data_IF_633782534477
#
_entry.id   IF_633782534477
#
_cell.length_a   1.000
_cell.length_b   1.000
_cell.length_c   1.000
_cell.angle_alpha   90.00
_cell.angle_beta   90.00
_cell.angle_gamma   90.00
#
_symmetry.space_group_name_H-M   'P 1'
#
loop_
_entity.id
_entity.type
_entity.pdbx_description
1 polymer ?
#
# COMPACT_ATOMS: atom_id res chain seq x y z
N UNK A 1 -4.13 -5.07 9.00
CA UNK A 1 -2.93 -5.34 9.05
C UNK A 1 -2.22 -6.50 8.87
N UNK A 2 -1.60 -6.90 8.56
CA UNK A 2 -1.06 -8.41 7.48
C UNK A 2 0.28 -8.75 8.10
N UNK A 3 0.75 -9.95 8.87
CA UNK A 3 2.20 -10.08 8.94
C UNK A 3 2.20 -10.51 7.29
N UNK A 4 3.63 -10.21 6.81
CA UNK A 4 3.73 -10.80 5.10
C UNK A 4 5.04 -11.86 5.38
N UNK A 5 4.35 -13.11 5.18
CA UNK A 5 4.90 -14.41 4.62
C UNK A 5 5.27 -14.33 3.44
N UNK A 6 5.59 -15.55 3.19
CA UNK A 6 6.42 -16.16 1.83
C UNK A 6 4.78 -16.42 0.96
N UNK A 7 4.12 -16.94 1.69
CA UNK A 7 2.79 -17.77 1.20
C UNK A 7 1.39 -16.12 1.49
N UNK A 8 1.74 -15.40 1.97
CA UNK A 8 0.55 -14.09 2.71
C UNK A 8 0.06 -13.84 1.15
N UNK A 9 -1.28 -13.82 0.99
CA UNK A 9 -2.06 -12.88 -0.10
C UNK A 9 -2.96 -11.59 0.66
N UNK A 10 -2.99 -10.90 -0.17
CA UNK A 10 -3.74 -9.44 0.03
C UNK A 10 -4.63 -9.77 -0.32
N UNK A 11 -5.63 -9.30 -0.06
CA UNK A 11 -6.68 -8.70 -0.92
C UNK A 11 -7.09 -7.42 -1.14
N UNK A 12 -6.78 -6.53 -2.19
CA UNK A 12 -6.67 -5.13 -2.03
C UNK A 12 -7.32 -4.66 -3.42
N UNK A 13 -8.97 -3.89 -2.67
CA UNK A 13 -9.48 -3.84 -4.27
C UNK A 13 -10.50 -5.05 -4.87
N UNK A 14 -10.88 -6.06 -4.46
CA UNK A 14 -11.27 -7.18 -4.53
C UNK A 14 -10.16 -7.63 -5.89
N UNK A 15 -9.04 -7.74 -5.42
CA UNK A 15 -7.67 -8.75 -6.16
C UNK A 15 -6.75 -9.22 -5.11
N UNK A 16 -6.49 -10.42 -5.51
CA UNK A 16 -5.50 -11.08 -4.62
C UNK A 16 -4.39 -10.87 -4.91
N UNK A 17 -3.33 -10.47 -3.97
CA UNK A 17 -2.23 -10.11 -4.43
C UNK A 17 -0.73 -11.38 -3.60
N UNK A 18 0.06 -11.66 -4.07
CA UNK A 18 0.97 -12.11 -3.47
C UNK A 18 2.52 -10.81 -3.11
N UNK A 19 3.29 -10.82 -2.24
CA UNK A 19 4.22 -9.94 -2.19
C UNK A 19 4.93 -9.76 -3.91
N UNK A 20 5.11 -10.55 -4.50
CA UNK A 20 5.79 -9.88 -5.67
C UNK A 20 4.96 -9.46 -6.64
N UNK A 21 3.71 -10.15 -6.77
CA UNK A 21 2.94 -9.41 -7.50
C UNK A 21 2.51 -8.41 -7.23
N UNK A 22 2.30 -7.87 -5.94
CA UNK A 22 2.09 -6.48 -5.43
C UNK A 22 3.28 -5.78 -5.99
N UNK A 23 4.48 -6.21 -5.72
CA UNK A 23 5.55 -5.14 -5.79
C UNK A 23 6.40 -5.44 -7.05
N UNK A 24 6.14 -6.10 -7.97
CA UNK A 24 6.71 -6.89 -9.26
C UNK A 24 8.17 -6.82 -9.02
N UNK A 25 8.78 -7.54 -7.72
CA UNK A 25 9.87 -7.29 -7.34
C UNK A 25 10.70 -8.42 -6.50
N UNK A 26 11.08 -9.56 -7.09
CA UNK A 26 11.43 -10.94 -6.14
C UNK A 26 11.98 -9.91 -4.72
N UNK A 27 13.39 -9.14 -4.96
CA UNK A 27 13.92 -8.75 -4.09
C UNK A 27 12.99 -8.22 -3.06
N UNK A 28 12.11 -7.09 -3.57
CA UNK A 28 11.61 -6.34 -2.39
C UNK A 28 10.52 -6.87 -1.25
N UNK A 29 10.22 -8.15 -2.35
CA UNK A 29 9.23 -9.62 -1.29
C UNK A 29 10.00 -10.11 0.19
N UNK A 30 11.28 -10.73 -0.63
CA UNK A 30 11.69 -10.86 0.22
C UNK A 30 12.66 -10.53 1.18
N UNK A 31 12.87 -8.44 0.93
CA UNK A 31 13.58 -7.65 1.70
C UNK A 31 12.23 -7.77 3.05
N UNK A 32 11.06 -7.54 3.11
CA UNK A 32 9.86 -7.51 3.61
C UNK A 32 9.62 -8.72 4.33
N UNK A 33 9.76 -9.87 3.94
CA UNK A 33 9.33 -11.07 4.65
C UNK A 33 9.85 -11.36 6.42
N UNK A 34 8.42 -11.31 6.69
CA UNK A 34 8.38 -11.09 8.40
C UNK A 34 7.84 -10.29 8.99
N UNK A 35 8.07 -9.10 8.33
CA UNK A 35 7.69 -7.50 8.33
C UNK A 35 6.01 -7.06 8.52
N UNK A 36 5.20 -6.08 8.12
CA UNK A 36 4.01 -5.74 8.70
C UNK A 36 3.53 -5.17 6.92
N UNK A 37 2.56 -5.60 6.81
CA UNK A 37 1.98 -4.72 5.79
C UNK A 37 0.62 -4.28 6.21
N UNK A 38 0.43 -3.00 5.94
CA UNK A 38 -0.91 -1.73 6.79
C UNK A 38 -1.68 -1.64 5.51
N UNK A 39 -2.75 -1.93 5.28
CA UNK A 39 -3.78 -1.08 4.24
C UNK A 39 -4.70 -0.30 4.99
N UNK A 40 -4.32 0.81 3.95
CA UNK A 40 -5.53 1.95 4.35
C UNK A 40 -6.56 2.31 2.95
N UNK A 41 -7.71 1.71 3.59
CA UNK A 41 -8.81 1.95 2.32
C UNK A 41 -9.18 3.08 2.18
N UNK A 42 -9.35 3.95 1.53
CA UNK A 42 -10.54 5.47 1.64
C UNK A 42 -11.76 5.13 0.95
N UNK A 43 -12.51 5.82 1.32
CA UNK A 43 -13.68 5.59 0.96
C UNK A 43 -13.87 7.12 -0.16
N UNK A 44 -14.88 7.53 -0.95
CA UNK A 44 -14.84 8.46 -2.05
C UNK A 44 -15.41 10.17 -0.88
N UNK A 45 -15.67 9.81 0.33
CA UNK A 45 -15.95 11.05 1.10
C UNK A 45 -14.38 10.99 2.32
N UNK A 46 -13.40 10.01 2.34
CA UNK A 46 -12.74 10.54 2.73
C UNK A 46 -11.45 11.11 1.76
N UNK A 47 -10.26 12.38 2.75
CA UNK A 47 -9.75 13.19 2.25
C UNK A 47 -8.30 12.27 1.27
N UNK A 48 -8.14 12.83 0.17
CA UNK A 48 -7.46 11.39 -0.33
C UNK A 48 -6.11 11.96 -0.82
N UNK A 49 -5.55 12.79 0.38
CA UNK A 49 -4.39 13.29 0.17
C UNK A 49 -3.09 12.77 0.92
N UNK A 50 -2.21 11.89 0.99
CA UNK A 50 -1.51 11.41 2.15
C UNK A 50 -0.01 12.50 1.90
N UNK A 51 0.83 12.06 2.96
CA UNK A 51 2.25 12.66 3.72
C UNK A 51 2.92 11.97 3.67
N UNK A 52 3.90 11.81 3.64
CA UNK A 52 5.41 10.96 4.16
C UNK A 52 4.97 10.32 6.03
N UNK A 53 5.39 9.35 6.06
CA UNK A 53 5.09 8.47 7.83
C UNK A 53 6.25 8.87 8.55
N UNK A 54 7.50 9.49 7.57
CA UNK A 54 8.36 10.14 8.37
C UNK A 54 9.89 10.86 8.11
N UNK A 55 10.86 11.12 8.24
CA UNK A 55 11.94 12.06 7.84
C UNK A 55 12.80 10.74 7.05
N UNK A 56 13.17 11.33 5.79
CA UNK A 56 14.41 10.44 5.68
C UNK A 56 14.58 10.65 3.97
N UNK A 57 15.09 9.31 3.37
CA UNK A 57 15.75 9.04 2.09
C UNK A 57 14.98 8.46 1.17
N UNK A 58 14.40 9.27 0.33
CA UNK A 58 12.75 8.22 -0.62
C UNK A 58 13.60 7.85 -1.79
N UNK A 59 13.35 6.91 -2.12
CA UNK A 59 13.73 6.44 -3.53
C UNK A 59 12.79 7.32 -5.07
N UNK A 60 13.35 6.92 -5.75
CA UNK A 60 12.31 7.13 -7.36
C UNK A 60 11.57 6.38 -7.14
N UNK A 61 10.33 6.82 -7.68
CA UNK A 61 8.73 6.26 -8.18
C UNK A 61 9.13 5.10 -8.73
N UNK A 62 8.39 4.25 -8.37
CA UNK A 62 8.64 3.09 -9.24
C UNK A 62 6.53 3.19 -9.87
N UNK A 63 6.41 3.10 -11.01
CA UNK A 63 4.89 2.72 -11.58
C UNK A 63 4.93 1.49 -12.03
N UNK A 64 3.55 0.85 -11.52
CA UNK A 64 3.01 -0.13 -12.19
C UNK A 64 2.13 -0.18 -12.91
N UNK A 65 1.89 -0.57 -13.70
CA UNK A 65 0.74 -0.12 -14.96
C UNK A 65 -0.60 -1.18 -14.49
N UNK A 66 -1.45 -0.51 -14.49
CA UNK A 66 -2.76 -1.59 -14.11
C UNK A 66 -3.11 -2.52 -15.23
N UNK A 67 -3.60 -3.57 -14.86
CA UNK A 67 -3.99 -4.47 -16.56
C UNK A 67 -5.46 -4.91 -16.40
N UNK A 68 -5.82 -4.57 -17.22
CA UNK A 68 -7.32 -5.26 -17.52
C UNK A 68 -7.37 -6.12 -18.85
N UNK A 69 -7.57 -7.07 -18.74
CA UNK A 69 -7.79 -8.15 -19.81
C UNK A 69 -8.96 -8.21 -20.18
N UNK A 70 -10.29 -8.16 -19.45
CA UNK A 70 -11.49 -8.41 -19.41
C UNK A 70 -12.26 -8.19 -18.50
N UNK A 71 -13.29 -7.41 -19.15
CA UNK A 71 -14.99 -6.99 -18.50
C UNK A 71 -15.44 -8.50 -17.97
N UNK A 72 -15.43 -9.48 -18.63
CA UNK A 72 -16.08 -10.89 -18.52
C UNK A 72 -16.09 -11.11 -16.47
N UNK A 73 -17.07 -11.02 -16.45
CA UNK A 73 -16.93 -11.54 -14.77
C UNK A 73 -16.36 -13.23 -14.39
N UNK A 74 -16.70 -13.89 -15.60
CA UNK A 74 -16.70 -15.85 -15.45
C UNK A 74 -15.17 -15.71 -15.97
N UNK A 75 -14.16 -14.91 -16.40
CA UNK A 75 -12.94 -14.70 -16.51
C UNK A 75 -11.74 -14.55 -15.34
N UNK A 76 -12.61 -13.60 -14.39
CA UNK A 76 -12.00 -13.19 -12.82
C UNK A 76 -12.05 -14.41 -12.11
N UNK A 77 -12.85 -15.43 -12.28
CA UNK A 77 -12.96 -16.58 -11.13
C UNK A 77 -11.67 -17.27 -11.80
N UNK A 78 -11.66 -17.37 -12.94
CA UNK A 78 -10.93 -18.66 -13.54
C UNK A 78 -9.07 -18.38 -13.46
N UNK A 79 -8.98 -16.72 -13.41
CA UNK A 79 -7.70 -16.05 -13.38
C UNK A 79 -7.44 -14.90 -13.16
N UNK A 80 -7.27 -14.92 -11.64
CA UNK A 80 -7.10 -13.32 -10.78
C UNK A 80 -6.04 -12.68 -11.61
N UNK A 81 -5.42 -12.71 -12.88
CA UNK A 81 -4.37 -12.31 -13.32
C UNK A 81 -4.98 -10.67 -14.24
N UNK A 82 -6.35 -10.76 -14.33
CA UNK A 82 -7.30 -10.39 -15.76
C UNK A 82 -7.23 -9.08 -15.35
N UNK A 83 -7.18 -8.74 -13.54
CA UNK A 83 -7.85 -7.02 -13.03
C UNK A 83 -6.55 -7.19 -12.10
N UNK A 84 -5.89 -6.37 -12.48
CA UNK A 84 -4.53 -5.62 -12.09
C UNK A 84 -4.51 -4.00 -11.71
N UNK A 85 -4.72 -3.71 -10.16
CA UNK A 85 -4.86 -2.34 -10.76
C UNK A 85 -3.60 -1.47 -10.93
N UNK A 86 -3.12 -0.31 -11.12
CA UNK A 86 -2.63 0.41 -11.56
C UNK A 86 -2.27 1.24 -10.07
N UNK A 87 -0.32 1.33 -9.42
CA UNK A 87 0.20 1.11 -8.80
C UNK A 87 1.59 2.02 -8.61
N UNK A 88 1.90 2.81 -7.70
CA UNK A 88 2.78 3.27 -7.60
C UNK A 88 3.46 2.75 -5.99
N UNK A 89 5.06 2.86 -6.16
CA UNK A 89 5.62 3.00 -4.55
C UNK A 89 7.20 3.35 -4.69
N UNK A 90 7.45 4.07 -3.61
CA UNK A 90 8.53 4.39 -3.08
C UNK A 90 9.58 3.47 -2.13
N UNK A 91 10.82 3.76 -2.07
CA UNK A 91 11.36 3.00 -0.82
C UNK A 91 11.66 4.38 0.22
N UNK A 92 11.21 4.83 0.95
CA UNK A 92 11.69 5.72 2.09
C UNK A 92 13.20 4.64 3.23
N UNK A 93 13.76 5.25 3.38
CA UNK A 93 14.79 5.35 4.03
C UNK A 93 14.93 5.98 5.51
N UNK A 94 14.46 5.70 6.43
CA UNK A 94 14.02 6.49 7.52
C UNK A 94 15.69 6.12 8.50
N UNK A 95 16.02 6.98 9.54
CA UNK A 95 16.94 6.94 10.46
C UNK A 95 16.01 5.79 11.72
N UNK A 96 14.56 5.80 11.78
CA UNK A 96 14.17 5.23 13.19
C UNK A 96 13.27 3.74 12.76
N UNK A 97 12.56 3.90 11.41
CA UNK A 97 11.54 2.76 11.05
C UNK A 97 12.20 1.32 10.11
N UNK A 98 13.76 1.57 9.87
CA UNK A 98 14.50 1.24 8.69
C UNK A 98 13.85 1.46 7.77
N UNK A 99 13.78 0.96 6.85
CA UNK A 99 12.68 1.27 4.80
C UNK A 99 11.60 0.90 4.67
N UNK A 100 10.93 1.92 4.88
CA UNK A 100 9.07 1.50 4.78
C UNK A 100 8.91 1.97 3.28
N UNK A 101 8.28 0.78 2.45
CA UNK A 101 7.63 0.78 1.51
C UNK A 101 6.54 1.34 1.34
N UNK A 102 6.29 2.65 0.88
CA UNK A 102 5.05 3.71 0.78
C UNK A 102 4.37 3.07 -0.53
N UNK A 103 3.36 2.39 -0.96
CA UNK A 103 2.67 2.49 -1.97
C UNK A 103 0.97 2.76 -2.24
N UNK A 104 0.80 3.30 -3.82
CA UNK A 104 -1.21 3.70 -3.48
C UNK A 104 -1.18 3.08 -4.90
N UNK A 105 -2.61 2.20 -4.65
CA UNK A 105 -3.34 1.65 -5.31
C UNK A 105 -4.58 2.42 -5.62
N UNK A 106 -3.91 2.93 -6.89
CA UNK A 106 -5.01 3.50 -7.75
C UNK A 106 -6.56 2.62 -8.51
N UNK A 107 -7.92 3.04 -8.84
CA UNK A 107 -8.78 2.44 -9.15
C UNK A 107 -8.25 2.01 -10.34
N UNK A 108 -8.70 1.13 -10.75
CA UNK A 108 -8.54 0.22 -12.44
C UNK A 108 -8.50 1.21 -13.60
N UNK A 109 -9.52 1.76 -13.46
CA UNK A 109 -10.09 2.82 -14.39
C UNK A 109 -9.96 4.41 -14.28
N UNK A 110 -10.24 4.63 -12.64
CA UNK A 110 -10.98 6.05 -12.20
C UNK A 110 -9.91 6.65 -11.49
N UNK A 111 -8.95 6.47 -10.72
CA UNK A 111 -8.08 6.55 -9.73
C UNK A 111 -6.77 6.86 -9.98
N UNK A 112 -6.42 7.84 -10.75
CA UNK A 112 -5.35 8.69 -10.80
C UNK A 112 -4.69 9.14 -9.37
N UNK A 113 -3.23 8.21 -9.76
CA UNK A 113 -1.82 8.30 -8.73
C UNK A 113 -1.33 9.98 -9.23
N UNK A 114 -1.26 10.39 -8.19
CA UNK A 114 -0.76 12.06 -8.53
C UNK A 114 0.85 12.12 -7.63
N UNK A 115 1.51 11.60 -7.64
CA UNK A 115 2.85 12.08 -6.61
C UNK A 115 3.59 12.99 -6.98
N UNK A 116 4.10 13.89 -6.12
CA UNK A 116 4.92 15.38 -6.43
C UNK A 116 6.42 14.70 -6.91
N UNK A 117 7.00 14.49 -5.95
CA UNK A 117 8.39 13.67 -6.09
C UNK A 117 8.21 12.43 -7.13
N UNK A 118 9.12 12.44 -8.19
CA UNK A 118 9.41 11.57 -8.80
C UNK A 118 10.38 10.59 -8.41
N UNK A 119 11.75 11.91 -8.68
CA UNK A 119 13.14 11.30 -7.81
C UNK A 119 13.56 10.85 -6.40
N UNK A 120 14.71 10.81 -6.59
CA UNK A 120 15.35 10.18 -5.30
C UNK A 120 15.47 11.70 -4.41
N UNK A 121 14.83 12.31 -3.40
CA UNK A 121 15.34 13.15 -2.61
C UNK A 121 15.17 13.17 -1.04
N UNK A 122 15.08 13.99 -0.49
CA UNK A 122 14.75 14.11 1.14
C UNK A 122 13.70 14.33 1.19
N UNK A 123 12.94 13.95 2.52
CA UNK A 123 12.00 14.37 2.57
C UNK A 123 11.30 14.15 4.15
N UNK A 124 10.12 15.16 4.54
CA UNK A 124 10.03 15.15 5.73
C UNK A 124 9.15 14.63 6.26
N UNK A 125 8.34 14.02 7.46
CA UNK A 125 6.56 13.69 8.23
C UNK A 125 6.42 14.59 7.80
N UNK A 126 4.96 14.19 7.25
CA UNK A 126 3.67 14.90 7.48
C UNK A 126 3.90 15.90 6.08
N UNK A 127 4.77 16.22 5.19
CA UNK A 127 5.07 16.54 4.15
C UNK A 127 4.29 15.50 3.02
N UNK A 128 3.08 16.99 2.43
CA UNK A 128 2.48 16.05 1.29
C UNK A 128 2.76 15.30 0.27
N UNK A 129 2.99 13.77 -0.08
CA UNK A 129 3.63 13.06 -0.73
C UNK A 129 2.81 13.11 -2.35
N UNK A 130 1.94 13.52 -2.31
CA UNK A 130 0.76 13.18 -3.83
C UNK A 130 -0.83 13.19 -3.01
N UNK A 131 -1.72 12.72 -3.86
CA UNK A 131 -2.97 12.83 -4.31
C UNK A 131 -3.58 11.92 -4.95
N UNK A 132 -4.26 11.21 -4.38
CA UNK A 132 -5.46 10.31 -5.46
C UNK A 132 -6.66 11.36 -6.35
N UNK A 133 -6.66 11.58 -7.78
CA UNK A 133 -7.66 11.88 -8.94
C UNK A 133 -8.73 10.89 -8.97
N UNK A 134 -10.08 11.49 -8.35
CA UNK A 134 -11.49 10.42 -8.45
C UNK A 134 -11.32 9.24 -8.03
N UNK A 135 -12.05 8.83 -7.43
CA UNK A 135 -12.68 7.56 -6.60
C UNK A 135 -11.64 6.76 -5.89
N UNK A 136 -12.01 6.01 -5.54
CA UNK A 136 -11.54 5.40 -3.67
C UNK A 136 -10.49 4.81 -4.20
N UNK A 137 -9.44 5.07 -3.83
CA UNK A 137 -8.34 4.75 -3.13
C UNK A 137 -7.75 3.85 -2.21
N UNK A 138 -6.23 3.19 -2.14
CA UNK A 138 -5.88 3.03 -0.89
C UNK A 138 -3.95 2.80 -1.05
N UNK A 139 -4.13 3.46 0.57
CA UNK A 139 -2.31 3.24 0.44
C UNK A 139 -2.08 2.15 1.11
N UNK A 140 -0.67 1.45 0.92
CA UNK A 140 -0.31 0.45 1.88
C UNK A 140 1.40 1.20 2.41
N UNK A 141 1.54 0.50 3.50
CA UNK A 141 2.42 0.78 4.18
C UNK A 141 3.15 -0.63 4.78
N UNK A 142 4.24 -0.78 4.31
CA UNK A 142 5.45 -2.31 4.72
C UNK A 142 6.41 -1.85 5.56
N UNK A 143 6.50 -2.36 6.04
CA UNK A 143 8.25 -2.16 7.16
C UNK A 143 8.59 -3.73 7.16
N UNK A 144 10.10 -3.41 6.99
CA UNK A 144 10.84 -4.76 7.94
C UNK A 144 10.88 -5.24 9.21
N UNK A 145 11.07 -6.65 9.02
CA UNK A 145 10.85 -7.17 10.37
C UNK A 145 11.40 -6.62 11.60
N UNK A 146 10.82 -6.33 12.46
CA UNK A 146 11.02 -5.94 14.26
C UNK A 146 10.77 -4.90 14.13
N UNK A 147 10.48 -3.84 13.01
CA UNK A 147 10.90 -2.44 12.99
C UNK A 147 9.36 -1.61 13.66
N UNK A 148 8.45 -2.20 13.44
CA UNK A 148 7.00 -2.04 13.96
C UNK A 148 6.48 -2.93 14.62
N UNK A 149 5.62 -2.86 15.66
CA UNK A 149 4.81 -3.93 16.51
C UNK A 149 3.31 -2.90 16.39
N UNK A 150 2.81 -3.64 15.47
CA UNK A 150 1.13 -3.13 15.75
C UNK A 150 0.49 -3.68 17.08
N UNK A 151 -0.27 -2.34 17.65
CA UNK A 151 -1.40 -2.94 18.47
C UNK A 151 -2.29 -3.69 18.66
N UNK A 152 -2.28 -4.73 19.51
CA UNK A 152 -3.26 -5.65 19.60
C UNK A 152 -4.64 -5.50 19.21
N UNK A 153 -5.49 -4.19 19.23
CA UNK A 153 -6.60 -4.33 18.60
C UNK A 153 -6.43 -4.32 17.27
N UNK A 154 -5.33 -3.66 16.43
CA UNK A 154 -5.57 -3.69 15.36
C UNK A 154 -5.19 -5.05 14.80
N UNK A 155 -4.63 -5.79 15.35
CA UNK A 155 -4.43 -7.35 14.88
C UNK A 155 -5.68 -7.95 15.54
N UNK A 156 -6.25 -7.72 16.03
CA UNK A 156 -7.49 -8.65 16.36
C UNK A 156 -8.53 -8.26 15.81
N UNK A 157 -8.73 -6.94 15.51
CA UNK A 157 -9.55 -6.52 14.53
C UNK A 157 -9.63 -7.05 12.99
N UNK A 158 -8.43 -6.97 12.34
CA UNK A 158 -7.88 -7.44 10.97
C UNK A 158 -8.47 -9.22 11.43
N UNK A 159 -8.22 -10.09 12.34
CA UNK A 159 -8.11 -11.42 11.93
C UNK A 159 -9.81 -11.32 12.31
N UNK A 160 -10.64 -10.62 13.08
CA UNK A 160 -12.05 -10.53 13.40
C UNK A 160 -13.11 -10.23 11.91
N UNK A 161 -11.93 -9.80 11.00
CA UNK A 161 -12.38 -9.50 9.77
C UNK A 161 -13.07 -7.84 9.73
N UNK A 162 -12.64 -7.21 10.93
CA UNK A 162 -12.85 -5.35 11.05
C UNK A 162 -12.55 -4.44 10.51
N UNK A 163 -12.58 -3.66 9.51
CA UNK A 163 -11.63 -2.35 9.09
C UNK A 163 -11.46 -1.41 10.49
N UNK A 164 -10.13 -1.09 10.94
CA UNK A 164 -10.16 -0.12 12.11
C UNK A 164 -10.76 1.04 11.23
N UNK A 165 -11.22 2.08 11.86
CA UNK A 165 -11.21 3.14 11.45
C UNK A 165 -9.79 4.41 12.31
N UNK A 166 -8.97 4.79 11.62
CA UNK A 166 -7.70 5.17 11.96
C UNK A 166 -7.91 6.28 12.62
N UNK A 167 -8.44 7.21 12.53
CA UNK A 167 -8.93 8.39 13.36
C UNK A 167 -9.63 8.31 14.46
N UNK A 168 -10.28 7.12 14.89
CA UNK A 168 -10.40 6.92 16.52
C UNK A 168 -9.43 6.73 17.25
N UNK A 169 -7.86 6.27 16.90
CA UNK A 169 -6.69 6.08 17.42
C UNK A 169 -5.89 7.43 17.60
N UNK A 170 -6.19 8.36 17.30
CA UNK A 170 -5.65 9.73 16.88
C UNK A 170 -6.42 10.69 18.31
N UNK A 171 -6.83 9.90 18.83
CA UNK A 171 -7.59 11.33 20.11
C UNK A 171 -6.49 11.25 20.36
N UNK A 172 -5.84 12.38 21.02
CA UNK A 172 -4.94 13.42 21.64
C UNK A 172 -4.96 13.25 22.92
#
# INVERSE_FOLDING_TARGET
MYPITAEARFCIKDTQYTMETLTRSKRVAKEYEGGILCVFRLTVDDYHRYCYVADGIKSSQKKIKGILHTVNPVANDACPIYKMNAREYCLLKTETLGTVLMMEVGALMVGKIKNHEQRNCRVCRGTERGMFEFGGSTVILMTEPGKVQPDEDLIRNTEAGYETVSYTHLTL
#
